data_IF_558392909951
#
_entry.id   IF_558392909951
#
_cell.length_a   1.000
_cell.length_b   1.000
_cell.length_c   1.000
_cell.angle_alpha   90.00
_cell.angle_beta   90.00
_cell.angle_gamma   90.00
#
_symmetry.space_group_name_H-M   'P 1'
#
loop_
_entity.id
_entity.type
_entity.pdbx_description
1 polymer ?
#
# COMPACT_ATOMS: atom_id res chain seq x y z
N UNK A 1 5.87 -15.13 -6.64
CA UNK A 1 5.50 -15.36 -4.97
C UNK A 1 4.67 -14.85 -4.22
N UNK A 2 3.55 -15.47 -4.24
CA UNK A 2 2.38 -15.21 -3.38
C UNK A 2 2.92 -14.77 -2.15
N UNK A 3 2.83 -13.56 -1.53
CA UNK A 3 2.55 -13.06 -0.24
C UNK A 3 1.67 -13.46 0.31
N UNK A 4 1.35 -14.56 1.49
CA UNK A 4 0.02 -14.27 2.18
C UNK A 4 0.15 -12.89 3.27
N UNK A 5 -0.93 -12.28 2.41
CA UNK A 5 -0.53 -11.08 2.97
C UNK A 5 -1.71 -10.63 4.25
N UNK A 6 -0.98 -10.95 5.49
CA UNK A 6 -1.75 -10.98 6.81
C UNK A 6 -2.80 -9.57 6.67
N UNK A 7 -3.33 -9.31 8.07
CA UNK A 7 -4.20 -7.90 8.04
C UNK A 7 -3.80 -6.91 8.13
N UNK A 8 -4.81 -6.12 7.37
CA UNK A 8 -4.56 -4.59 7.11
C UNK A 8 -4.67 -3.43 8.46
N UNK A 9 -3.94 -2.78 8.64
CA UNK A 9 -4.12 -1.69 9.76
C UNK A 9 -3.64 -0.44 9.37
N UNK A 10 -4.50 0.58 9.79
CA UNK A 10 -4.17 1.86 9.97
C UNK A 10 -3.90 2.74 11.02
N UNK A 11 -2.38 3.43 10.91
CA UNK A 11 -2.03 4.22 12.11
C UNK A 11 -2.62 5.22 11.98
N UNK A 12 -4.10 5.58 12.77
CA UNK A 12 -4.90 6.85 12.71
C UNK A 12 -4.23 7.82 13.39
N UNK A 13 -3.65 7.66 13.92
CA UNK A 13 -3.07 9.34 14.32
C UNK A 13 -1.38 9.19 13.99
N UNK A 14 -0.92 10.21 13.00
CA UNK A 14 0.24 10.42 12.65
C UNK A 14 0.57 11.75 12.57
N UNK A 15 2.14 12.34 13.48
CA UNK A 15 2.42 13.28 13.08
C UNK A 15 3.47 13.41 11.98
N UNK A 16 3.16 14.01 10.72
CA UNK A 16 3.90 14.23 9.59
C UNK A 16 4.89 15.54 9.88
N UNK A 17 6.29 15.15 9.94
CA UNK A 17 6.95 15.58 9.74
C UNK A 17 6.99 16.52 8.31
N UNK A 18 8.03 17.25 8.22
CA UNK A 18 8.13 17.72 6.78
C UNK A 18 8.62 16.78 5.81
N UNK A 19 9.27 16.14 5.94
CA UNK A 19 9.93 14.94 5.14
C UNK A 19 8.98 13.98 4.64
N UNK A 20 7.70 13.41 5.63
CA UNK A 20 6.74 12.38 5.51
C UNK A 20 5.49 13.76 4.74
N UNK A 21 5.10 14.87 5.00
CA UNK A 21 4.56 15.71 4.12
C UNK A 21 4.78 15.62 2.59
N UNK A 22 5.87 15.81 2.46
CA UNK A 22 7.06 15.59 1.20
C UNK A 22 6.47 14.39 0.53
N UNK A 23 6.48 13.39 0.98
CA UNK A 23 6.31 12.12 0.51
C UNK A 23 4.32 12.29 -0.02
N UNK A 24 4.05 12.61 1.03
CA UNK A 24 2.25 12.19 0.50
C UNK A 24 1.96 13.25 -0.39
N UNK A 25 2.75 14.57 -0.43
CA UNK A 25 2.61 15.06 -1.91
C UNK A 25 3.41 14.80 -3.45
N UNK A 26 4.03 14.20 -3.11
CA UNK A 26 4.92 13.22 -4.04
C UNK A 26 3.90 12.21 -4.40
N UNK A 27 3.21 11.19 -3.66
CA UNK A 27 2.20 10.58 -3.65
C UNK A 27 0.61 11.30 -4.46
N UNK A 28 0.78 11.93 -4.44
CA UNK A 28 -0.64 13.25 -4.79
C UNK A 28 -0.40 13.24 -6.31
N UNK A 29 0.81 13.00 -6.89
CA UNK A 29 0.74 12.95 -8.49
C UNK A 29 0.42 11.38 -8.71
N UNK A 30 0.67 10.53 -7.90
CA UNK A 30 0.48 9.24 -8.43
C UNK A 30 -0.87 8.54 -8.90
N UNK A 31 -1.07 8.13 -10.27
CA UNK A 31 -2.37 8.01 -11.36
C UNK A 31 -2.74 6.20 -10.94
N UNK A 32 -3.94 5.99 -10.08
CA UNK A 32 -4.79 4.96 -10.21
C UNK A 32 -5.22 4.56 -11.24
N UNK A 33 -5.50 3.35 -11.69
CA UNK A 33 -6.38 2.65 -12.60
C UNK A 33 -6.60 1.82 -12.43
N UNK A 34 -8.27 1.38 -12.59
CA UNK A 34 -9.05 0.41 -12.25
C UNK A 34 -9.42 -0.38 -13.61
N UNK A 35 -8.73 -1.84 -13.66
CA UNK A 35 -8.64 -2.84 -14.79
C UNK A 35 -9.29 -3.89 -14.71
N UNK A 36 -8.92 -5.03 -15.31
CA UNK A 36 -9.21 -6.35 -15.45
C UNK A 36 -8.82 -6.79 -13.99
N UNK A 37 -9.42 -7.84 -13.49
CA UNK A 37 -8.65 -8.59 -12.13
C UNK A 37 -7.82 -9.42 -12.20
N UNK A 38 -6.60 -9.45 -11.98
CA UNK A 38 -5.64 -10.44 -12.50
C UNK A 38 -5.14 -11.91 -11.07
N UNK A 39 -4.35 -12.70 -11.06
CA UNK A 39 -3.89 -13.35 -9.80
C UNK A 39 -3.25 -12.31 -9.31
N UNK A 40 -2.37 -11.22 -9.48
CA UNK A 40 -1.20 -10.44 -9.24
C UNK A 40 -2.03 -9.18 -8.61
N UNK A 41 -3.15 -8.77 -9.71
CA UNK A 41 -4.11 -7.52 -9.00
C UNK A 41 -5.53 -8.27 -8.66
N UNK A 42 -5.83 -8.99 -8.01
CA UNK A 42 -7.13 -9.06 -7.33
C UNK A 42 -8.27 -7.82 -7.28
N UNK A 43 -8.24 -6.71 -7.55
CA UNK A 43 -8.68 -5.96 -7.01
C UNK A 43 -8.91 -5.17 -8.73
N UNK A 44 -8.15 -5.28 -9.22
CA UNK A 44 -8.06 -4.59 -10.62
C UNK A 44 -7.11 -3.03 -10.27
N UNK A 45 -6.35 -3.34 -9.21
CA UNK A 45 -5.66 -1.96 -8.99
C UNK A 45 -4.45 -1.79 -9.65
N UNK A 46 -4.07 -0.65 -10.77
CA UNK A 46 -2.37 -0.41 -10.83
C UNK A 46 -2.22 0.96 -11.02
N UNK A 47 -1.10 0.82 -10.24
CA UNK A 47 -0.71 2.91 -10.03
C UNK A 47 0.78 3.11 -10.65
N UNK A 48 0.46 3.97 -11.73
CA UNK A 48 1.48 4.70 -12.35
C UNK A 48 2.21 5.72 -12.26
N UNK A 49 3.12 6.21 -12.28
CA UNK A 49 3.27 7.97 -12.21
C UNK A 49 3.52 8.56 -13.56
N UNK A 50 3.71 7.81 -14.51
CA UNK A 50 2.88 8.20 -16.16
C UNK A 50 1.43 8.19 -16.18
N UNK A 51 0.52 9.45 -16.60
CA UNK A 51 -0.50 8.86 -16.81
C UNK A 51 -0.39 8.24 -18.72
N UNK A 52 -0.13 6.89 -18.67
CA UNK A 52 -0.23 6.29 -20.05
C UNK A 52 -1.51 5.20 -19.75
N UNK A 53 -2.74 5.78 -20.31
CA UNK A 53 -3.94 5.13 -20.85
C UNK A 53 -3.53 4.07 -21.33
N UNK A 54 -4.69 2.78 -21.01
CA UNK A 54 -4.51 1.76 -22.04
C UNK A 54 -6.31 2.06 -22.11
N UNK A 55 -6.45 1.69 -23.31
CA UNK A 55 -8.45 1.51 -23.69
C UNK A 55 -8.76 0.72 -22.92
N UNK A 56 -10.01 1.49 -22.60
CA UNK A 56 -10.93 0.99 -21.68
C UNK A 56 -10.71 0.89 -19.77
N UNK A 57 -9.37 1.58 -19.57
CA UNK A 57 -9.14 2.03 -17.93
C UNK A 57 -9.53 3.41 -17.39
N UNK A 58 -10.47 2.91 -16.06
CA UNK A 58 -10.94 4.41 -15.56
C UNK A 58 -9.51 5.37 -14.78
N UNK A 59 -9.02 6.29 -14.89
CA UNK A 59 -8.13 7.02 -14.54
C UNK A 59 -8.59 7.80 -13.22
N UNK A 60 -8.33 7.41 -12.34
CA UNK A 60 -8.10 8.78 -11.00
C UNK A 60 -6.77 9.18 -10.44
N UNK A 61 -7.09 9.89 -10.18
CA UNK A 61 -5.51 10.64 -10.10
C UNK A 61 -5.64 10.67 -8.21
N UNK A 62 -4.41 10.46 -7.46
CA UNK A 62 -4.70 10.36 -5.96
C UNK A 62 -4.37 11.68 -5.05
N UNK A 63 -5.25 11.36 -4.31
CA UNK A 63 -5.43 12.80 -3.34
C UNK A 63 -4.83 12.58 -2.33
N UNK A 64 -4.55 13.86 -1.46
CA UNK A 64 -4.07 13.84 -0.11
C UNK A 64 -4.37 12.72 1.27
N UNK A 65 -5.97 12.40 1.04
CA UNK A 65 -6.34 11.26 1.91
C UNK A 65 -5.59 10.23 1.46
N UNK A 66 -5.72 9.69 0.38
CA UNK A 66 -5.65 8.39 0.04
C UNK A 66 -3.78 8.19 0.14
N UNK A 67 -2.82 8.95 -0.05
CA UNK A 67 -2.16 9.11 -0.21
C UNK A 67 -1.10 9.02 1.38
N UNK A 68 -2.15 10.05 2.58
CA UNK A 68 -1.70 9.98 3.89
C UNK A 68 -2.02 8.23 4.37
N UNK A 69 -3.53 7.97 3.87
CA UNK A 69 -3.95 6.25 4.41
C UNK A 69 -2.77 5.34 3.91
N UNK A 70 -2.38 5.72 2.74
CA UNK A 70 -1.13 4.81 2.14
C UNK A 70 -0.33 4.82 3.26
N UNK A 71 0.45 5.75 3.18
CA UNK A 71 1.47 5.82 4.25
C UNK A 71 1.38 5.54 5.63
N UNK A 72 0.44 5.29 6.53
CA UNK A 72 -0.04 5.54 7.42
C UNK A 72 -0.38 3.82 7.22
N UNK A 73 -0.37 2.86 6.51
CA UNK A 73 -0.63 1.35 6.43
C UNK A 73 0.31 0.70 6.55
N UNK A 74 -0.17 -0.67 7.50
CA UNK A 74 0.41 -1.20 8.26
C UNK A 74 0.21 -3.02 7.59
N UNK A 75 0.37 -3.48 7.57
CA UNK A 75 0.30 -5.23 6.99
C UNK A 75 1.03 -5.91 7.80
N UNK A 76 0.34 -7.07 8.08
CA UNK A 76 0.92 -8.14 9.50
C UNK A 76 1.85 -9.10 8.17
N UNK A 77 2.83 -9.02 8.63
CA UNK A 77 3.88 -10.14 7.80
C UNK A 77 4.22 -11.18 8.90
N UNK A 78 4.17 -12.59 8.48
CA UNK A 78 4.98 -13.34 8.68
C UNK A 78 6.33 -13.86 8.44
N UNK A 79 7.19 -13.54 9.60
CA UNK A 79 8.71 -13.86 9.71
C UNK A 79 8.79 -15.36 10.27
N UNK A 80 9.53 -16.50 9.61
CA UNK A 80 9.66 -17.83 9.79
C UNK A 80 11.89 -17.70 9.67
N UNK A 81 12.33 -17.69 11.18
CA UNK A 81 13.75 -17.92 11.39
C UNK A 81 13.98 -19.26 11.61
N UNK A 82 14.74 -19.61 10.50
CA UNK A 82 15.45 -20.83 10.78
C UNK A 82 16.95 -20.90 11.61
N UNK A 83 17.00 -21.27 12.11
CA UNK A 83 18.62 -21.72 13.58
C UNK A 83 19.50 -22.29 12.70
N UNK A 84 20.44 -22.37 13.06
CA UNK A 84 21.49 -23.62 12.24
C UNK A 84 21.27 -24.76 13.22
N UNK A 85 20.81 -25.24 14.50
CA UNK A 85 20.25 -26.40 14.79
C UNK A 85 19.18 -27.14 14.14
N UNK A 86 18.52 -26.33 13.19
CA UNK A 86 17.18 -26.80 12.71
C UNK A 86 15.78 -26.55 13.01
N UNK A 87 16.16 -25.52 14.24
CA UNK A 87 14.63 -25.22 15.11
C UNK A 87 13.96 -23.81 14.41
N UNK A 88 13.10 -24.03 14.15
CA UNK A 88 12.37 -22.96 13.06
C UNK A 88 11.37 -21.71 14.33
N UNK A 89 11.36 -20.50 14.57
CA UNK A 89 10.44 -19.47 15.25
C UNK A 89 9.66 -18.86 14.21
N UNK A 90 8.40 -18.67 14.43
CA UNK A 90 7.70 -17.88 13.24
C UNK A 90 7.16 -17.26 14.09
N UNK A 91 7.25 -15.73 14.06
CA UNK A 91 6.11 -14.41 14.57
C UNK A 91 5.78 -13.73 13.45
N UNK A 92 4.98 -12.63 13.60
CA UNK A 92 3.65 -12.07 13.25
C UNK A 92 4.09 -10.47 13.57
N UNK A 93 4.78 -9.90 12.61
CA UNK A 93 5.16 -8.54 12.80
C UNK A 93 4.18 -7.52 12.08
N UNK A 94 4.10 -6.25 12.28
CA UNK A 94 3.19 -5.17 11.22
C UNK A 94 4.43 -4.57 10.69
N UNK A 95 4.32 -4.52 9.20
CA UNK A 95 5.09 -3.66 8.44
C UNK A 95 4.79 -2.81 8.07
N UNK A 96 5.45 -1.39 7.33
CA UNK A 96 5.01 -0.21 6.91
C UNK A 96 5.38 -0.50 5.57
N UNK A 97 4.84 -1.49 3.99
CA UNK A 97 5.42 -1.64 3.27
C UNK A 97 6.26 -0.10 2.76
N UNK A 98 5.05 0.59 2.40
CA UNK A 98 5.64 1.90 1.52
C UNK A 98 7.03 2.73 2.41
N UNK A 99 6.70 2.80 3.64
CA UNK A 99 8.40 3.46 4.37
C UNK A 99 9.39 2.52 4.06
N UNK A 100 9.09 1.31 4.00
CA UNK A 100 10.18 0.32 3.91
C UNK A 100 10.57 0.17 2.42
N UNK A 101 10.00 0.69 1.63
CA UNK A 101 10.53 0.53 0.10
C UNK A 101 11.25 2.08 -0.42
N UNK A 102 10.63 3.51 0.33
CA UNK A 102 11.14 5.02 0.28
C UNK A 102 12.84 4.63 0.00
N UNK A 103 13.53 5.29 -0.64
CA UNK A 103 15.13 5.33 -0.54
C UNK A 103 14.98 7.04 -0.22
N UNK A 104 16.07 6.90 1.05
CA UNK A 104 16.60 8.40 1.27
C UNK A 104 17.01 9.37 0.13
N UNK A 105 17.08 9.00 -1.22
CA UNK A 105 17.73 9.72 -1.81
C UNK A 105 16.37 10.07 -3.17
N UNK A 106 16.74 11.59 -2.85
CA UNK A 106 15.11 12.26 -2.96
C UNK A 106 14.53 12.58 -4.55
N UNK A 107 16.08 11.64 -5.27
CA UNK A 107 15.81 11.68 -6.84
C UNK A 107 14.73 10.50 -7.35
N UNK A 108 14.37 9.34 -6.40
CA UNK A 108 14.04 8.16 -6.61
C UNK A 108 13.10 7.91 -5.42
N UNK A 109 12.68 8.52 -4.11
CA UNK A 109 11.65 8.48 -3.38
C UNK A 109 10.06 7.12 -3.74
N UNK A 110 9.96 7.75 -4.63
CA UNK A 110 8.97 7.24 -5.18
C UNK A 110 9.26 5.61 -6.25
N UNK A 111 9.67 5.02 -5.52
CA UNK A 111 10.78 4.12 -6.78
C UNK A 111 9.68 2.74 -7.14
N UNK A 112 10.15 2.06 -7.94
CA UNK A 112 8.96 1.01 -8.21
C UNK A 112 8.65 0.14 -7.70
N UNK A 113 9.89 -0.58 -6.51
CA UNK A 113 9.29 -0.93 -5.39
C UNK A 113 8.06 -0.17 -4.65
N UNK A 114 8.33 1.00 -4.26
CA UNK A 114 6.97 1.83 -3.59
C UNK A 114 5.74 1.95 -4.49
N UNK A 115 5.95 1.84 -5.89
CA UNK A 115 4.67 1.56 -6.72
C UNK A 115 4.09 0.41 -6.07
N UNK A 116 4.94 -0.82 -6.90
CA UNK A 116 4.11 -2.20 -6.27
C UNK A 116 3.91 -2.31 -5.08
N UNK A 117 4.52 -1.77 -3.87
CA UNK A 117 3.60 -2.25 -2.60
C UNK A 117 2.35 -1.37 -2.77
N UNK A 118 2.53 0.24 -3.11
CA UNK A 118 1.16 0.90 -2.97
C UNK A 118 0.13 -0.64 -4.06
N UNK A 119 0.52 -1.02 -5.26
CA UNK A 119 -0.47 -1.71 -5.62
C UNK A 119 -1.00 -2.99 -5.17
N UNK A 120 0.13 -3.45 -4.24
CA UNK A 120 -0.40 -4.50 -3.19
C UNK A 120 -0.89 -4.14 -2.05
N UNK A 121 -0.90 -3.17 -1.45
CA UNK A 121 -2.24 -2.32 -0.31
C UNK A 121 -3.34 -2.17 -1.29
N UNK A 122 -3.47 -1.19 -2.45
CA UNK A 122 -5.14 -1.46 -3.22
C UNK A 122 -5.45 -3.01 -3.34
N UNK A 123 -4.64 -3.60 -3.79
CA UNK A 123 -5.30 -5.22 -3.91
C UNK A 123 -5.54 -6.01 -3.03
N UNK A 124 -5.21 -5.68 -1.93
CA UNK A 124 -5.26 -6.01 -0.60
C UNK A 124 -6.91 -6.98 -0.49
N UNK A 125 -7.03 -8.42 0.17
CA UNK A 125 -8.53 -8.59 0.39
C UNK A 125 -9.40 -7.96 1.49
N UNK A 126 -9.12 -7.17 2.16
CA UNK A 126 -9.55 -5.99 2.44
C UNK A 126 -11.02 -5.16 1.50
N UNK A 127 -10.27 -4.79 0.35
CA UNK A 127 -10.85 -3.95 -0.48
C UNK A 127 -11.35 -4.80 -1.57
N UNK A 128 -11.59 -6.08 -1.39
CA UNK A 128 -11.94 -7.05 -2.57
C UNK A 128 -13.44 -6.42 -3.85
N UNK A 129 -14.28 -5.63 -2.68
CA UNK A 129 -15.98 -5.20 -3.61
C UNK A 129 -15.56 -3.72 -3.82
N UNK A 130 -14.32 -3.32 -3.32
CA UNK A 130 -13.37 -1.70 -4.17
C UNK A 130 -13.68 -1.60 -6.10
N UNK A 131 -14.56 -0.55 -6.70
CA UNK A 131 -13.90 -0.79 -7.94
C UNK A 131 -13.17 0.35 -8.68
N UNK A 132 -13.37 1.21 -7.85
CA UNK A 132 -12.56 2.70 -7.99
C UNK A 132 -11.23 3.11 -6.70
N UNK A 133 -11.23 4.19 -6.77
CA UNK A 133 -10.53 4.68 -5.23
C UNK A 133 -11.57 5.38 -4.61
N UNK A 134 -12.47 5.90 -5.01
CA UNK A 134 -13.75 6.34 -3.89
C UNK A 134 -14.14 5.51 -3.35
N UNK A 135 -14.41 4.25 -4.05
CA UNK A 135 -15.14 3.36 -2.90
C UNK A 135 -13.78 2.62 -1.65
N UNK A 136 -12.87 2.56 -1.74
CA UNK A 136 -11.36 2.24 -1.23
C UNK A 136 -11.41 3.51 -0.22
N UNK A 137 -11.56 4.91 -0.11
CA UNK A 137 -11.28 5.94 -0.05
C UNK A 137 -13.14 5.67 1.26
N UNK A 138 -14.12 5.15 1.19
CA UNK A 138 -15.01 5.33 1.56
C UNK A 138 -14.55 3.82 2.79
N UNK A 139 -13.90 2.87 2.57
CA UNK A 139 -13.75 2.51 3.33
C UNK A 139 -12.08 2.33 4.50
N UNK A 140 -11.70 3.19 4.21
CA UNK A 140 -10.28 3.78 5.30
C UNK A 140 -11.08 3.77 6.16
N UNK A 141 -12.41 4.61 6.95
CA UNK A 141 -12.55 4.40 8.45
C UNK A 141 -12.86 3.38 9.02
N UNK A 142 -13.17 2.57 8.47
CA UNK A 142 -13.31 0.81 8.74
C UNK A 142 -12.34 0.02 9.04
N UNK A 143 -10.92 0.55 8.52
CA UNK A 143 -9.62 -0.21 8.65
C UNK A 143 -9.13 0.00 10.13
N UNK A 144 -9.08 -1.29 10.79
CA UNK A 144 -8.82 -1.02 12.34
C UNK A 144 -7.51 -0.27 12.49
N UNK A 145 -7.46 0.05 14.03
CA UNK A 145 -6.28 1.23 13.87
C UNK A 145 -5.06 0.18 14.10
N UNK A 146 -3.99 0.39 14.09
CA UNK A 146 -2.62 -0.14 14.49
C UNK A 146 -2.27 0.02 16.10
N UNK A 147 -2.86 0.91 16.90
CA UNK A 147 -2.58 1.00 17.91
C UNK A 147 -4.06 0.19 18.90
N UNK A 148 -5.02 -0.48 18.37
CA UNK A 148 -6.06 -1.24 18.45
C UNK A 148 -5.68 -2.15 18.85
N UNK A 149 -4.62 -3.35 18.76
CA UNK A 149 -4.07 -4.72 17.94
C UNK A 149 -3.84 -5.43 19.70
#
# INVERSE_FOLDING_TARGET
>A
MSHEIGELYHLKRIHNGEWLCKVINLMSFLYCFSGQKTKERPNGFRVSKVSKMMDNEKRYLFDKTLSQFLISTYIIKKVTIIKMDGESFTYLTPINLILDSLTKDYRSILNDKCIYHIDTILNHPYFKKCKNILDIKKRIPSVKDLNER
#
